data_IF_127788200775
#
_entry.id   IF_127788200775
#
_cell.length_a   1.000
_cell.length_b   1.000
_cell.length_c   1.000
_cell.angle_alpha   90.00
_cell.angle_beta   90.00
_cell.angle_gamma   90.00
#
_symmetry.space_group_name_H-M   'P 1'
#
loop_
_entity.id
_entity.type
_entity.pdbx_description
1 polymer ?
#
# COMPACT_ATOMS: atom_id res chain seq x y z
N UNK A 1 80.57 0.18 -53.49
CA UNK A 1 80.17 0.97 -53.77
C UNK A 1 78.15 1.20 -53.58
N UNK A 2 77.62 1.94 -53.02
CA UNK A 2 76.01 2.36 -53.10
C UNK A 2 75.18 1.27 -52.63
N UNK A 3 74.52 1.12 -51.37
CA UNK A 3 73.33 0.75 -51.09
C UNK A 3 73.13 1.46 -49.81
N UNK A 4 72.67 2.62 -49.52
CA UNK A 4 72.25 3.42 -48.48
C UNK A 4 70.98 4.08 -49.10
N UNK A 5 69.59 3.57 -48.96
CA UNK A 5 68.32 4.50 -49.40
C UNK A 5 66.86 3.85 -49.43
N UNK A 6 66.48 2.99 -48.56
CA UNK A 6 64.67 2.88 -48.47
C UNK A 6 64.42 2.33 -46.82
N UNK A 7 64.67 3.03 -45.90
CA UNK A 7 64.04 2.69 -44.64
C UNK A 7 63.29 3.67 -43.94
N UNK A 8 63.10 4.69 -44.80
CA UNK A 8 62.33 5.46 -44.16
C UNK A 8 60.82 6.40 -44.26
N UNK A 9 60.23 5.27 -45.26
CA UNK A 9 59.05 5.97 -45.85
C UNK A 9 57.60 5.59 -45.60
N UNK A 10 57.87 4.27 -44.14
CA UNK A 10 57.00 3.47 -43.29
C UNK A 10 56.21 3.83 -42.36
N UNK A 11 57.22 4.59 -41.82
CA UNK A 11 56.80 5.34 -40.17
C UNK A 11 55.50 6.13 -40.33
N UNK A 12 56.15 7.31 -40.44
CA UNK A 12 55.31 8.26 -41.06
C UNK A 12 53.76 7.98 -41.04
N UNK A 13 53.29 6.76 -41.81
CA UNK A 13 51.60 6.75 -41.96
C UNK A 13 51.08 5.88 -41.08
N UNK A 14 51.84 5.10 -40.46
CA UNK A 14 51.43 4.18 -38.98
C UNK A 14 51.18 5.74 -38.16
N UNK A 15 52.19 6.20 -37.56
CA UNK A 15 51.60 7.04 -36.74
C UNK A 15 50.86 7.87 -37.37
N UNK A 16 50.67 8.44 -38.29
CA UNK A 16 48.77 9.67 -38.33
C UNK A 16 48.34 8.42 -38.58
N UNK A 17 48.05 7.08 -38.91
CA UNK A 17 47.04 5.93 -39.31
C UNK A 17 46.42 5.78 -37.37
N UNK A 18 47.25 5.88 -36.00
CA UNK A 18 47.60 5.35 -35.04
C UNK A 18 46.57 7.24 -34.23
N UNK A 19 47.01 8.20 -34.65
CA UNK A 19 46.55 9.58 -34.29
C UNK A 19 45.28 9.37 -34.60
N UNK A 20 44.88 9.50 -35.83
CA UNK A 20 43.38 9.48 -36.05
C UNK A 20 42.02 8.27 -36.10
N UNK A 21 42.83 7.11 -35.32
CA UNK A 21 42.01 6.13 -34.71
C UNK A 21 41.94 6.47 -33.10
N UNK A 22 42.72 6.47 -32.74
CA UNK A 22 42.73 7.56 -31.22
C UNK A 22 41.97 8.20 -31.04
N UNK A 23 41.60 9.76 -32.15
CA UNK A 23 41.00 10.45 -31.85
C UNK A 23 39.50 10.42 -32.33
N UNK A 24 39.42 9.87 -33.00
CA UNK A 24 37.61 8.73 -33.57
C UNK A 24 37.26 8.14 -32.29
N UNK A 25 38.15 7.06 -31.00
CA UNK A 25 37.96 6.57 -30.06
C UNK A 25 37.46 7.31 -29.28
N UNK A 26 38.25 9.28 -29.05
CA UNK A 26 37.79 9.58 -28.04
C UNK A 26 36.62 10.53 -28.58
N UNK A 27 36.48 10.85 -29.98
CA UNK A 27 35.43 11.18 -29.76
C UNK A 27 33.99 10.38 -30.17
N UNK A 28 34.28 8.92 -30.31
CA UNK A 28 32.90 7.97 -29.59
C UNK A 28 32.96 7.85 -28.24
N UNK A 29 33.38 7.97 -27.12
CA UNK A 29 33.49 7.58 -25.72
C UNK A 29 32.44 9.54 -25.39
N UNK A 30 32.84 10.43 -25.85
CA UNK A 30 32.22 11.75 -25.76
C UNK A 30 30.64 11.70 -25.84
N UNK A 31 30.11 10.95 -27.43
CA UNK A 31 28.78 11.13 -27.37
C UNK A 31 27.86 9.79 -26.76
N UNK A 32 28.66 8.66 -25.84
CA UNK A 32 27.65 7.83 -24.95
C UNK A 32 27.63 8.63 -23.55
N UNK A 33 28.08 9.48 -22.95
CA UNK A 33 28.57 10.07 -21.96
C UNK A 33 26.97 11.22 -21.85
N UNK A 34 26.27 11.23 -22.75
CA UNK A 34 25.38 12.35 -23.12
C UNK A 34 23.96 11.86 -22.53
N UNK A 35 23.83 10.25 -22.68
CA UNK A 35 22.58 9.71 -22.74
C UNK A 35 21.85 9.54 -21.37
N UNK A 36 21.24 10.68 -21.04
CA UNK A 36 20.27 9.90 -19.81
C UNK A 36 20.64 10.48 -18.14
N UNK A 37 20.31 12.02 -18.64
CA UNK A 37 19.90 12.99 -17.23
C UNK A 37 18.57 13.34 -18.08
N UNK A 38 17.78 13.34 -18.20
CA UNK A 38 16.37 13.86 -18.48
C UNK A 38 16.40 14.84 -17.13
N UNK A 39 16.34 16.36 -17.03
CA UNK A 39 16.36 17.16 -16.53
C UNK A 39 14.80 16.75 -15.83
N UNK A 40 14.63 16.88 -14.23
CA UNK A 40 13.59 16.61 -13.52
C UNK A 40 12.70 18.10 -13.87
N UNK A 41 12.73 19.00 -13.88
CA UNK A 41 12.33 20.05 -14.41
C UNK A 41 11.23 19.96 -15.80
N UNK A 42 11.71 18.95 -16.60
CA UNK A 42 10.61 18.59 -17.97
C UNK A 42 9.52 17.82 -17.45
N UNK A 43 9.85 16.91 -16.07
CA UNK A 43 8.59 15.65 -15.57
C UNK A 43 7.30 16.63 -15.42
N UNK A 44 6.60 15.92 -15.44
CA UNK A 44 5.90 15.56 -16.67
C UNK A 44 5.76 15.77 -18.23
N UNK A 45 6.38 15.22 -18.89
CA UNK A 45 6.58 15.67 -20.55
C UNK A 45 4.89 15.09 -21.00
N UNK A 46 4.60 14.00 -20.47
CA UNK A 46 3.16 12.91 -20.86
C UNK A 46 2.72 12.59 -19.71
N UNK A 47 1.37 12.20 -19.83
CA UNK A 47 0.33 11.18 -18.88
C UNK A 47 1.05 10.37 -18.30
N UNK A 48 0.61 10.56 -17.17
CA UNK A 48 0.90 9.96 -15.69
C UNK A 48 -0.40 9.16 -15.47
N UNK A 49 0.09 7.62 -15.19
CA UNK A 49 -0.88 6.45 -14.95
C UNK A 49 -0.56 6.80 -13.70
N UNK A 50 -1.89 6.39 -12.66
CA UNK A 50 -2.12 5.93 -11.48
C UNK A 50 -2.86 4.75 -11.10
N UNK A 51 -1.69 3.37 -10.84
CA UNK A 51 -3.16 2.63 -10.71
C UNK A 51 -3.48 2.06 -9.55
N UNK A 52 -4.89 1.88 -9.36
CA UNK A 52 -5.59 1.44 -8.10
C UNK A 52 -5.80 -0.08 -8.16
N UNK A 53 -5.34 -0.64 -6.76
CA UNK A 53 -5.69 -2.08 -6.82
C UNK A 53 -7.10 -2.67 -6.49
N UNK A 54 -8.02 -1.80 -6.42
CA UNK A 54 -9.21 -2.03 -6.02
C UNK A 54 -10.05 -2.04 -7.02
N UNK A 55 -11.25 -2.33 -7.26
CA UNK A 55 -12.24 -2.16 -8.23
C UNK A 55 -12.83 -0.20 -8.05
N UNK A 56 -13.26 0.45 -9.03
CA UNK A 56 -13.63 1.80 -8.89
C UNK A 56 -15.27 2.01 -8.00
N UNK A 57 -15.04 2.94 -7.26
CA UNK A 57 -16.14 3.32 -6.79
C UNK A 57 -16.60 2.99 -4.94
N UNK A 58 -15.16 2.37 -4.56
CA UNK A 58 -14.53 2.09 -3.43
C UNK A 58 -14.33 3.72 -2.61
N UNK A 59 -14.12 3.65 -1.22
CA UNK A 59 -13.14 4.76 -0.50
C UNK A 59 -11.58 4.20 -0.93
N UNK A 60 -11.25 3.46 -1.40
CA UNK A 60 -9.81 3.35 -2.18
C UNK A 60 -9.21 4.76 -2.97
N UNK A 61 -10.79 4.07 -4.04
CA UNK A 61 -10.82 4.96 -5.62
C UNK A 61 -10.94 6.33 -5.50
N UNK A 62 -11.75 6.63 -4.44
CA UNK A 62 -12.09 7.96 -3.86
C UNK A 62 -10.78 8.51 -3.41
N UNK A 63 -9.82 8.09 -2.96
CA UNK A 63 -8.69 8.60 -2.57
C UNK A 63 -7.65 8.63 -3.72
N UNK A 64 -7.46 7.74 -4.28
CA UNK A 64 -6.96 7.78 -5.74
C UNK A 64 -7.36 9.27 -6.30
N UNK A 65 -8.52 9.50 -6.58
CA UNK A 65 -8.78 10.10 -7.52
C UNK A 65 -9.13 11.69 -7.14
N UNK A 66 -8.89 11.40 -6.02
CA UNK A 66 -8.70 13.08 -5.38
C UNK A 66 -7.06 13.34 -5.45
N UNK A 67 -6.52 11.95 -5.17
CA UNK A 67 -4.86 12.66 -5.40
C UNK A 67 -4.33 12.99 -6.65
N UNK A 68 -5.18 12.30 -7.89
CA UNK A 68 -4.98 12.36 -9.10
C UNK A 68 -5.27 13.51 -9.47
N UNK A 69 -5.71 14.06 -9.28
CA UNK A 69 -6.59 15.04 -9.32
C UNK A 69 -5.73 16.43 -8.62
N UNK A 70 -5.25 16.16 -7.98
CA UNK A 70 -4.33 17.20 -7.45
C UNK A 70 -3.38 17.37 -8.03
N UNK A 71 -2.82 15.97 -8.28
CA UNK A 71 -1.42 15.80 -9.33
C UNK A 71 -1.30 16.25 -10.99
N UNK A 72 -2.61 16.08 -11.17
CA UNK A 72 -2.85 16.47 -12.56
C UNK A 72 -2.94 17.97 -12.56
N UNK A 73 -3.47 18.56 -11.89
CA UNK A 73 -3.59 20.13 -11.37
C UNK A 73 -1.96 20.77 -11.61
N UNK A 74 -0.82 20.04 -10.91
CA UNK A 74 0.24 20.78 -9.93
C UNK A 74 0.93 20.32 -11.28
N UNK A 75 0.91 19.30 -11.95
CA UNK A 75 1.94 18.50 -12.88
C UNK A 75 1.41 19.52 -13.89
N UNK A 76 0.57 19.68 -14.57
CA UNK A 76 -0.33 20.55 -15.93
C UNK A 76 -0.51 19.18 -16.98
N UNK A 77 -0.57 17.98 -16.86
CA UNK A 77 -0.42 16.97 -17.26
C UNK A 77 -1.48 15.87 -16.96
N UNK A 78 -2.45 15.05 -17.53
CA UNK A 78 -3.05 14.28 -17.12
C UNK A 78 -2.82 13.24 -16.11
N UNK A 79 -3.89 12.84 -15.37
CA UNK A 79 -3.35 12.40 -14.57
C UNK A 79 -4.42 10.72 -14.52
N UNK A 80 -4.04 9.41 -15.37
CA UNK A 80 -5.16 8.59 -15.53
C UNK A 80 -5.48 7.78 -15.00
N UNK A 81 -6.37 7.38 -13.50
CA UNK A 81 -6.53 6.28 -12.99
C UNK A 81 -7.06 5.10 -13.50
N UNK A 82 -6.45 4.02 -13.39
CA UNK A 82 -6.36 2.40 -14.01
C UNK A 82 -6.70 2.02 -12.85
N UNK A 83 -7.97 1.05 -12.44
CA UNK A 83 -8.07 0.27 -11.74
C UNK A 83 -7.79 -1.15 -12.36
N UNK A 84 -6.99 -1.90 -11.31
CA UNK A 84 -6.40 -3.31 -11.71
C UNK A 84 -6.92 -4.34 -10.15
N UNK A 85 -7.74 -4.53 -9.96
CA UNK A 85 -8.33 -5.58 -9.12
C UNK A 85 -7.70 -6.96 -9.67
N UNK A 86 -7.41 -7.84 -8.49
CA UNK A 86 -7.29 -9.11 -8.28
C UNK A 86 -6.10 -9.67 -7.43
N UNK A 87 -6.12 -10.83 -7.35
CA UNK A 87 -4.90 -11.33 -6.83
C UNK A 87 -4.97 -10.99 -5.21
N UNK A 88 -5.11 -10.31 -4.47
CA UNK A 88 -5.27 -9.61 -3.66
C UNK A 88 -3.86 -8.55 -3.69
N UNK A 89 -4.15 -7.84 -4.43
CA UNK A 89 -3.31 -6.78 -5.37
C UNK A 89 -2.42 -7.03 -6.00
N UNK A 90 -1.89 -8.42 -6.46
CA UNK A 90 -0.76 -8.73 -6.76
C UNK A 90 -0.71 -8.24 -8.50
N UNK A 91 -1.53 -7.80 -8.94
CA UNK A 91 -1.57 -7.71 -10.16
C UNK A 91 -1.20 -6.15 -10.48
N UNK A 92 -1.94 -5.79 -9.91
CA UNK A 92 -1.73 -4.25 -9.84
C UNK A 92 0.03 -3.99 -9.20
N UNK A 93 0.27 -4.67 -8.28
CA UNK A 93 2.26 -4.14 -8.19
C UNK A 93 3.04 -4.79 -8.67
N UNK A 94 2.41 -6.02 -9.41
CA UNK A 94 3.42 -6.74 -10.66
C UNK A 94 3.52 -5.81 -11.92
N UNK A 95 2.70 -4.96 -12.13
CA UNK A 95 2.29 -4.28 -13.22
C UNK A 95 3.69 -3.15 -13.16
N UNK A 96 3.80 -2.45 -11.77
CA UNK A 96 4.66 -1.48 -11.76
C UNK A 96 5.33 -1.98 -11.04
N UNK A 97 6.05 -2.81 -10.02
CA UNK A 97 7.38 -3.50 -10.52
C UNK A 97 7.71 -3.90 -11.76
N UNK A 98 7.33 -3.90 -12.63
CA UNK A 98 7.97 -4.36 -14.45
C UNK A 98 7.77 -2.77 -15.01
N UNK A 99 7.20 -1.77 -14.88
CA UNK A 99 7.04 -0.66 -15.75
C UNK A 99 8.45 0.01 -15.05
N UNK A 100 8.43 1.09 -16.65
CA UNK A 100 9.79 1.84 -17.03
C UNK A 100 10.50 2.62 -15.29
N UNK A 101 11.31 2.99 -15.08
CA UNK A 101 11.75 3.33 -13.74
C UNK A 101 11.62 5.00 -13.65
N UNK A 102 10.49 5.62 -14.59
CA UNK A 102 10.83 6.96 -15.54
C UNK A 102 10.00 8.15 -14.97
N UNK A 103 9.06 7.72 -13.28
CA UNK A 103 7.94 7.89 -12.77
C UNK A 103 6.77 8.30 -13.41
N UNK A 104 6.62 7.64 -14.69
CA UNK A 104 4.96 7.97 -15.04
C UNK A 104 3.60 6.67 -14.69
N UNK A 105 4.35 5.83 -13.69
CA UNK A 105 3.42 4.51 -13.11
C UNK A 105 3.71 4.70 -11.75
N UNK A 106 2.48 5.57 -11.40
CA UNK A 106 1.97 5.40 -10.05
C UNK A 106 1.62 3.88 -9.73
N UNK A 107 1.22 3.42 -8.19
CA UNK A 107 0.51 2.53 -7.44
C UNK A 107 0.01 3.29 -6.12
N UNK A 108 -0.92 2.80 -5.69
CA UNK A 108 -1.81 2.97 -4.43
C UNK A 108 -1.36 1.76 -3.59
N UNK A 109 -0.62 1.55 -3.05
CA UNK A 109 0.17 0.31 -2.69
C UNK A 109 -0.20 0.28 -1.08
N UNK A 110 -1.28 -0.42 -0.37
CA UNK A 110 -2.03 -0.87 0.83
C UNK A 110 -0.83 -1.69 1.42
N UNK A 111 -1.28 -1.94 2.43
CA UNK A 111 -0.73 -2.53 3.57
C UNK A 111 -0.41 -4.09 2.71
N UNK A 112 -1.53 -4.70 2.34
CA UNK A 112 -1.37 -6.28 1.83
C UNK A 112 -0.83 -5.96 0.74
N UNK A 113 0.35 -5.20 -0.45
CA UNK A 113 0.66 -5.47 -1.40
C UNK A 113 2.46 -5.24 -0.36
N UNK A 114 2.35 -4.36 0.38
CA UNK A 114 3.95 -4.46 0.54
C UNK A 114 4.26 -4.89 2.05
N UNK A 115 3.62 -5.30 3.07
CA UNK A 115 4.06 -6.12 3.83
C UNK A 115 2.93 -7.37 4.39
N UNK A 116 1.90 -7.54 4.42
CA UNK A 116 1.35 -8.94 4.44
C UNK A 116 1.64 -9.96 3.42
N UNK A 117 1.40 -9.23 2.09
CA UNK A 117 1.66 -10.05 1.17
C UNK A 117 3.10 -11.22 0.72
N UNK A 118 4.25 -10.53 1.48
CA UNK A 118 5.40 -11.25 1.65
C UNK A 118 5.69 -12.24 2.88
N UNK A 119 4.23 -12.25 3.69
CA UNK A 119 4.05 -13.69 4.71
C UNK A 119 3.00 -14.96 4.11
N UNK A 120 1.93 -14.08 3.28
CA UNK A 120 1.31 -15.22 2.54
C UNK A 120 1.33 -15.59 1.35
N UNK A 121 2.44 -14.84 0.45
CA UNK A 121 2.30 -16.07 -0.70
C UNK A 121 3.69 -16.48 -0.42
N UNK A 122 3.58 -17.78 -0.88
CA UNK A 122 4.80 -18.64 -1.33
C UNK A 122 6.05 -18.01 -1.91
N UNK A 123 5.30 -17.44 -3.23
CA UNK A 123 6.00 -16.47 -4.34
C UNK A 123 5.29 -15.78 -5.01
N UNK A 124 5.82 -14.01 -4.51
CA UNK A 124 5.63 -13.07 -4.92
C UNK A 124 6.33 -12.32 -6.53
N UNK A 125 5.31 -12.13 -6.91
CA UNK A 125 6.14 -11.67 -9.17
C UNK A 125 6.93 -9.90 -8.70
N UNK A 126 7.29 -9.93 -7.50
CA UNK A 126 7.86 -8.86 -6.92
C UNK A 126 8.63 -8.79 -5.71
N UNK A 127 10.04 -8.37 -5.26
CA UNK A 127 10.47 -8.00 -3.80
C UNK A 127 9.64 -6.48 -3.49
N UNK A 128 8.79 -6.56 -2.20
CA UNK A 128 8.36 -5.17 -1.88
C UNK A 128 9.51 -4.29 -1.33
N UNK A 129 11.10 -4.36 -1.12
CA UNK A 129 11.27 -3.79 -0.63
C UNK A 129 12.29 -3.25 -2.02
N UNK A 130 12.49 -4.36 -2.84
CA UNK A 130 13.83 -3.99 -3.80
C UNK A 130 13.31 -3.02 -4.95
N UNK A 131 11.98 -3.68 -5.17
CA UNK A 131 11.39 -3.10 -6.64
C UNK A 131 10.32 -1.84 -6.58
N UNK A 132 10.17 -1.10 -5.62
CA UNK A 132 9.74 -0.22 -5.74
C UNK A 132 11.01 0.98 -4.62
N UNK A 133 10.11 2.17 -5.47
CA UNK A 133 10.81 3.44 -4.96
C UNK A 133 9.63 4.17 -3.89
N UNK A 134 9.78 4.58 -2.71
CA UNK A 134 8.58 4.79 -1.79
C UNK A 134 8.26 6.38 -2.20
N UNK A 135 6.95 6.76 -2.17
CA UNK A 135 6.64 8.55 -2.90
C UNK A 135 6.62 8.86 -1.43
N UNK A 136 4.93 7.87 -0.53
CA UNK A 136 4.98 8.78 0.75
C UNK A 136 3.93 7.86 1.31
N UNK A 137 2.96 7.64 2.55
CA UNK A 137 1.90 7.38 2.96
C UNK A 137 0.88 8.32 2.63
N UNK A 138 -0.18 7.86 2.46
CA UNK A 138 -1.57 8.53 2.11
C UNK A 138 -2.82 8.57 2.93
N UNK A 139 -2.78 7.61 3.50
CA UNK A 139 -4.12 7.46 4.36
C UNK A 139 -3.52 6.37 5.40
N UNK A 140 -5.01 5.84 5.93
CA UNK A 140 -5.44 4.69 6.61
C UNK A 140 -6.80 4.34 6.38
N UNK A 141 -7.10 2.83 6.40
CA UNK A 141 -8.29 2.55 6.33
C UNK A 141 -8.53 2.30 7.97
N UNK A 142 -9.74 2.70 8.71
CA UNK A 142 -10.22 2.23 9.44
C UNK A 142 -11.10 1.21 9.85
N UNK A 143 -11.12 0.07 10.70
CA UNK A 143 -11.75 -1.18 11.14
C UNK A 143 -12.02 -0.80 12.50
N UNK A 144 -13.46 -1.57 12.78
CA UNK A 144 -14.06 -1.89 13.50
C UNK A 144 -14.53 -3.17 14.04
N UNK A 145 -14.42 -3.46 15.22
CA UNK A 145 -15.05 -4.90 15.53
C UNK A 145 -16.62 -4.98 16.57
N UNK A 146 -17.17 -4.90 15.09
CA UNK A 146 -18.82 -5.50 15.39
C UNK A 146 -19.37 -6.68 15.24
N UNK A 147 -20.80 -7.00 15.87
CA UNK A 147 -21.09 -8.09 16.25
C UNK A 147 -22.93 -7.92 16.41
N UNK A 148 -23.47 -9.02 16.09
CA UNK A 148 -24.79 -8.77 15.99
C UNK A 148 -25.92 -8.62 17.45
N UNK A 149 -26.02 -7.76 17.45
CA UNK A 149 -27.08 -7.34 19.15
C UNK A 149 -27.20 -8.42 19.93
N UNK A 150 -28.09 -9.73 19.17
CA UNK A 150 -28.82 -10.86 19.54
C UNK A 150 -27.49 -11.38 20.16
N UNK A 151 -26.21 -11.54 20.46
CA UNK A 151 -25.15 -11.82 21.06
C UNK A 151 -25.60 -11.25 22.60
N UNK A 152 -25.58 -9.99 22.70
CA UNK A 152 -26.25 -10.12 24.51
C UNK A 152 -25.10 -9.47 25.01
N UNK A 153 -23.71 -9.27 24.38
CA UNK A 153 -23.06 -8.44 25.10
C UNK A 153 -22.97 -7.25 24.89
N UNK A 154 -22.74 -6.30 25.94
CA UNK A 154 -22.87 -4.89 26.15
C UNK A 154 -21.99 -4.01 26.09
N UNK A 155 -20.78 -4.69 26.15
CA UNK A 155 -19.48 -4.87 26.42
C UNK A 155 -17.76 -5.51 26.02
N UNK A 156 -16.72 -4.41 25.42
CA UNK A 156 -15.66 -5.46 24.42
C UNK A 156 -15.39 -6.45 25.58
N UNK A 157 -15.42 -6.71 27.52
CA UNK A 157 -14.78 -7.39 28.39
C UNK A 157 -15.81 -8.73 28.20
N UNK A 158 -17.34 -8.53 28.18
CA UNK A 158 -18.43 -9.43 27.79
C UNK A 158 -18.37 -10.40 26.35
N UNK A 159 -18.14 -9.43 25.44
CA UNK A 159 -17.93 -10.07 23.92
C UNK A 159 -16.56 -11.06 24.24
N UNK A 160 -15.44 -10.82 24.86
CA UNK A 160 -14.30 -11.80 25.33
C UNK A 160 -14.58 -12.69 26.04
N UNK A 161 -15.40 -12.62 27.11
CA UNK A 161 -15.95 -13.51 27.98
C UNK A 161 -16.81 -14.64 27.08
N UNK A 162 -17.60 -14.37 26.40
CA UNK A 162 -18.16 -15.32 25.78
C UNK A 162 -17.59 -15.65 24.31
N UNK A 163 -16.68 -15.26 23.81
CA UNK A 163 -15.26 -16.08 22.87
C UNK A 163 -14.36 -16.94 23.38
N UNK A 164 -14.38 -16.53 24.89
CA UNK A 164 -13.27 -17.64 25.79
C UNK A 164 -14.42 -18.70 26.63
N UNK A 165 -15.26 -18.27 26.58
CA UNK A 165 -16.27 -19.35 27.02
C UNK A 165 -16.65 -20.54 26.06
N UNK A 166 -16.75 -20.26 25.13
CA UNK A 166 -17.32 -21.10 23.72
C UNK A 166 -15.88 -21.29 22.96
N UNK A 167 -15.15 -21.45 23.24
CA UNK A 167 -13.55 -21.05 22.64
C UNK A 167 -13.82 -22.57 21.43
N UNK A 168 -13.60 -21.75 20.60
CA UNK A 168 -13.11 -22.56 18.81
C UNK A 168 -14.86 -23.14 18.36
N UNK A 169 -15.85 -22.92 18.76
CA UNK A 169 -17.20 -22.81 18.79
C UNK A 169 -18.06 -21.70 18.01
N UNK A 170 -17.60 -20.40 18.37
CA UNK A 170 -17.69 -19.13 17.52
C UNK A 170 -17.34 -18.85 16.72
N UNK A 171 -17.90 -18.43 15.35
CA UNK A 171 -17.29 -18.34 14.21
C UNK A 171 -17.12 -16.90 14.21
N UNK A 172 -16.76 -16.02 13.46
CA UNK A 172 -16.03 -15.16 12.73
C UNK A 172 -16.28 -14.93 11.16
N UNK A 173 -17.01 -13.72 10.93
CA UNK A 173 -16.89 -13.10 9.12
C UNK A 173 -15.52 -12.53 9.02
N UNK A 174 -14.87 -12.66 7.96
CA UNK A 174 -14.03 -11.82 6.85
C UNK A 174 -14.70 -11.61 5.72
N UNK A 175 -13.87 -10.45 4.91
CA UNK A 175 -13.74 -9.69 3.21
C UNK A 175 -12.83 -11.43 2.42
N UNK A 176 -12.55 -11.95 3.43
CA UNK A 176 -11.47 -12.95 2.45
C UNK A 176 -10.29 -13.17 3.44
N UNK A 177 -9.77 -15.11 3.03
CA UNK A 177 -8.26 -15.39 3.71
C UNK A 177 -7.23 -14.30 3.13
N UNK A 178 -6.39 -14.17 4.83
CA UNK A 178 -5.37 -13.69 4.49
C UNK A 178 -5.44 -11.69 4.25
N UNK A 179 -6.72 -11.44 4.34
CA UNK A 179 -7.47 -10.26 4.36
C UNK A 179 -7.07 -9.41 5.68
N UNK A 180 -6.74 -8.02 5.92
CA UNK A 180 -6.38 -6.97 7.08
C UNK A 180 -8.10 -7.92 7.88
N UNK A 181 -9.02 -8.07 7.79
CA UNK A 181 -10.60 -8.38 8.12
C UNK A 181 -9.55 -9.32 9.06
N UNK A 182 -9.14 -10.48 8.34
CA UNK A 182 -8.73 -11.68 8.83
C UNK A 182 -7.85 -11.70 9.74
N UNK A 183 -6.34 -10.90 10.19
CA UNK A 183 -5.68 -10.92 10.61
C UNK A 183 -5.85 -10.20 11.02
N UNK A 184 -6.29 -8.82 11.43
CA UNK A 184 -6.66 -8.34 12.57
C UNK A 184 -7.56 -9.02 13.80
N UNK A 185 -8.42 -9.86 13.02
CA UNK A 185 -8.99 -11.25 13.84
C UNK A 185 -8.26 -11.93 14.50
N UNK A 186 -7.35 -12.80 13.71
CA UNK A 186 -6.32 -13.51 14.11
C UNK A 186 -5.61 -12.87 15.63
N UNK A 187 -5.20 -12.00 15.15
CA UNK A 187 -4.71 -10.67 16.02
C UNK A 187 -4.88 -10.69 17.82
N UNK A 188 -6.50 -10.28 17.18
CA UNK A 188 -7.03 -10.15 18.48
C UNK A 188 -7.78 -11.55 19.24
N UNK A 189 -8.05 -12.81 18.96
CA UNK A 189 -8.33 -14.01 19.19
C UNK A 189 -6.93 -14.49 19.80
N UNK A 190 -5.69 -13.84 19.49
CA UNK A 190 -4.19 -14.49 20.06
C UNK A 190 -4.47 -13.37 21.56
N UNK A 191 -4.58 -12.06 21.61
CA UNK A 191 -3.99 -11.30 22.38
C UNK A 191 -5.05 -12.06 23.35
N UNK A 192 -6.51 -12.41 23.32
CA UNK A 192 -7.39 -12.84 24.19
C UNK A 192 -6.73 -14.13 24.80
N UNK A 193 -6.34 -14.77 23.83
CA UNK A 193 -6.09 -16.44 24.09
C UNK A 193 -7.28 -17.18 24.06
N UNK A 194 -8.01 -16.63 22.54
CA UNK A 194 -8.99 -17.49 22.38
C UNK A 194 -8.75 -17.81 21.29
N UNK A 195 -9.66 -18.97 20.57
CA UNK A 195 -10.22 -19.45 19.22
C UNK A 195 -11.44 -19.37 18.69
N UNK A 196 -12.21 -18.76 17.17
CA UNK A 196 -13.06 -18.79 16.71
C UNK A 196 -12.52 -19.48 15.28
N UNK A 197 -13.94 -19.97 14.72
CA UNK A 197 -13.91 -20.26 13.47
C UNK A 197 -13.68 -19.17 12.30
N UNK A 198 -13.16 -19.13 10.98
CA UNK A 198 -13.11 -18.13 10.15
C UNK A 198 -13.84 -18.48 9.38
N UNK A 199 -14.89 -18.06 8.44
CA UNK A 199 -15.66 -17.84 7.58
C UNK A 199 -15.70 -16.48 6.60
N UNK A 200 -14.43 -17.22 5.51
CA UNK A 200 -14.18 -15.73 4.55
C UNK A 200 -15.21 -16.07 3.52
N UNK A 201 -15.65 -14.64 3.31
CA UNK A 201 -16.83 -14.04 1.83
C UNK A 201 -15.74 -13.33 0.82
N UNK A 202 -16.47 -13.27 0.17
CA UNK A 202 -15.94 -12.48 -1.23
C UNK A 202 -16.44 -11.13 -0.70
N UNK A 203 -15.59 -10.35 -0.06
CA UNK A 203 -15.45 -8.80 0.32
C UNK A 203 -16.39 -8.88 1.80
N UNK A 204 -16.54 -7.82 1.99
CA UNK A 204 -16.85 -6.76 3.05
C UNK A 204 -18.30 -7.17 3.21
N UNK A 205 -19.36 -6.17 2.18
CA UNK A 205 -20.37 -6.45 2.15
C UNK A 205 -21.47 -7.60 2.12
N UNK A 206 -21.07 -8.94 1.55
CA UNK A 206 -21.95 -10.36 1.74
C UNK A 206 -21.82 -10.09 3.25
N UNK A 207 -20.13 -10.38 3.89
CA UNK A 207 -19.85 -10.73 5.14
C UNK A 207 -20.62 -10.33 6.26
N UNK A 208 -21.12 -8.97 6.27
CA UNK A 208 -21.71 -7.70 7.20
C UNK A 208 -22.99 -8.06 7.30
N UNK A 209 -23.75 -8.73 6.08
CA UNK A 209 -25.10 -8.77 5.88
C UNK A 209 -25.43 -10.51 6.97
N UNK A 210 -24.58 -11.51 6.90
CA UNK A 210 -24.87 -12.38 7.63
C UNK A 210 -24.09 -11.93 9.10
N UNK A 211 -23.21 -10.99 9.65
CA UNK A 211 -23.71 -10.63 10.78
C UNK A 211 -24.86 -9.45 11.05
N UNK A 212 -25.01 -8.78 10.32
CA UNK A 212 -26.15 -8.51 10.58
C UNK A 212 -27.97 -9.47 10.89
N UNK A 213 -27.75 -10.08 9.67
CA UNK A 213 -29.04 -11.52 10.33
C UNK A 213 -28.69 -12.02 11.10
N UNK A 214 -27.44 -12.25 11.85
CA UNK A 214 -27.20 -13.10 13.24
C UNK A 214 -26.75 -14.68 12.77
N UNK A 215 -26.89 -14.82 11.16
CA UNK A 215 -25.78 -16.10 11.03
C UNK A 215 -24.13 -16.03 11.72
N UNK A 216 -23.48 -15.14 11.39
CA UNK A 216 -22.10 -15.03 11.40
C UNK A 216 -22.48 -14.42 13.04
N UNK A 217 -22.24 -14.55 14.31
CA UNK A 217 -21.77 -13.77 15.60
C UNK A 217 -20.95 -12.05 15.48
N UNK A 218 -20.21 -11.90 15.00
CA UNK A 218 -19.12 -10.78 14.22
C UNK A 218 -18.00 -11.09 14.08
N UNK A 219 -17.74 -9.75 13.68
CA UNK A 219 -16.39 -9.77 12.53
C UNK A 219 -15.99 -8.20 12.82
N UNK A 220 -14.17 -8.28 12.65
CA UNK A 220 -13.68 -7.11 12.16
C UNK A 220 -14.04 -6.71 10.43
N UNK A 221 -14.15 -5.61 10.26
CA UNK A 221 -14.63 -5.27 9.09
C UNK A 221 -14.04 -3.83 8.92
N UNK A 222 -14.61 -2.69 7.35
CA UNK A 222 -14.15 -1.78 7.01
C UNK A 222 -15.09 -0.80 7.73
N UNK A 223 -14.85 0.18 8.36
CA UNK A 223 -15.68 1.25 9.30
C UNK A 223 -16.82 2.17 8.60
N UNK A 224 -15.91 2.10 6.97
CA UNK A 224 -16.61 2.81 5.73
C UNK A 224 -18.06 2.43 5.56
N UNK A 225 -17.95 0.51 5.40
CA UNK A 225 -18.93 -0.38 5.15
C UNK A 225 -20.01 -0.81 6.55
N UNK A 226 -19.56 -0.42 7.43
CA UNK A 226 -20.16 -0.62 8.61
C UNK A 226 -20.83 0.72 9.19
N UNK A 227 -20.11 2.01 9.34
CA UNK A 227 -20.87 3.31 9.70
C UNK A 227 -22.77 3.05 8.91
N UNK A 228 -22.93 2.90 8.14
CA UNK A 228 -24.40 2.70 8.01
C UNK A 228 -25.48 2.25 8.65
N UNK A 229 -24.88 0.87 9.27
CA UNK A 229 -25.31 -0.24 9.73
C UNK A 229 -25.28 -0.02 11.61
N UNK A 230 -24.46 0.54 12.00
CA UNK A 230 -23.28 0.82 13.43
C UNK A 230 -24.90 1.62 13.55
N UNK A 231 -24.63 3.07 12.81
CA UNK A 231 -25.85 3.86 13.10
C UNK A 231 -27.35 3.59 12.96
N UNK A 232 -27.49 2.63 12.00
CA UNK A 232 -28.74 2.19 12.63
C UNK A 232 -29.45 1.38 13.61
N UNK A 233 -28.33 0.93 14.40
CA UNK A 233 -27.66 -0.29 15.25
C UNK A 233 -28.41 -1.88 15.33
N UNK A 234 -28.20 -2.06 13.57
CA UNK A 234 -28.43 -3.27 13.02
C UNK A 234 -26.92 -4.27 13.22
N UNK A 235 -25.59 -3.19 13.76
CA UNK A 235 -24.58 -3.84 14.49
C UNK A 235 -24.49 -2.79 15.24
N UNK A 236 -23.74 -3.77 16.57
CA UNK A 236 -23.04 -2.88 17.56
C UNK A 236 -21.36 -3.02 17.41
N UNK A 237 -20.67 -2.04 17.63
CA UNK A 237 -19.33 -1.52 17.69
C UNK A 237 -18.88 -1.86 19.10
N UNK A 238 -17.64 -2.24 19.25
CA UNK A 238 -17.05 -2.62 20.13
C UNK A 238 -15.80 -1.57 20.71
N UNK A 239 -15.14 -1.54 19.45
CA UNK A 239 -13.97 -0.65 19.14
C UNK A 239 -13.32 -0.25 17.79
N UNK A 240 -13.03 0.67 17.47
CA UNK A 240 -12.10 0.71 16.45
C UNK A 240 -10.67 -0.18 16.39
N UNK A 241 -10.15 -0.02 15.57
CA UNK A 241 -8.91 -1.23 15.95
C UNK A 241 -7.36 -0.05 16.13
N UNK A 242 -8.10 1.33 14.89
CA UNK A 242 -6.86 2.15 15.49
C UNK A 242 -6.71 2.46 16.86
N UNK A 243 -4.79 2.89 17.07
CA UNK A 243 -4.38 3.30 17.99
C UNK A 243 -4.91 4.21 18.83
N UNK A 244 -6.04 5.26 18.05
CA UNK A 244 -6.55 6.71 18.76
C UNK A 244 -8.08 6.27 17.72
N UNK A 245 -8.72 6.74 18.71
CA UNK A 245 -10.50 7.17 18.18
C UNK A 245 -10.38 8.57 16.64
N UNK A 246 -11.17 7.37 15.88
CA UNK A 246 -11.51 7.74 14.58
C UNK A 246 -12.52 9.60 14.53
N UNK A 247 -12.19 9.88 13.82
CA UNK A 247 -13.15 11.22 13.29
C UNK A 247 -14.21 11.41 12.87
N UNK A 248 -14.50 10.03 11.92
CA UNK A 248 -15.85 9.65 11.44
C UNK A 248 -16.56 9.10 12.35
N UNK A 249 -16.12 8.53 13.47
CA UNK A 249 -17.41 7.82 14.72
C UNK A 249 -16.58 8.43 15.92
N UNK A 250 -16.58 9.44 16.47
CA UNK A 250 -15.63 9.73 17.34
C UNK A 250 -16.08 9.16 19.13
N UNK A 251 -17.61 8.58 18.58
CA UNK A 251 -18.32 7.93 19.91
C UNK A 251 -17.61 6.65 20.22
N UNK A 252 -16.94 5.62 19.40
CA UNK A 252 -16.89 4.45 19.08
C UNK A 252 -14.95 4.61 19.89
N UNK A 253 -14.72 4.14 21.00
CA UNK A 253 -13.29 3.61 21.86
C UNK A 253 -12.71 2.82 20.92
N UNK A 254 -11.31 3.17 20.93
CA UNK A 254 -10.44 1.92 20.75
C UNK A 254 -10.69 0.46 21.20
N UNK A 255 -10.35 -0.06 20.69
CA UNK A 255 -9.93 -1.59 21.11
C UNK A 255 -9.29 -1.71 22.25
N UNK A 256 -8.21 -1.11 22.64
CA UNK A 256 -7.32 -0.44 23.53
C UNK A 256 -7.94 0.23 24.57
N UNK A 257 -8.80 1.02 24.72
CA UNK A 257 -9.12 1.69 25.60
C UNK A 257 -10.68 0.84 26.06
N UNK A 258 -11.21 0.14 25.11
CA UNK A 258 -12.60 -0.85 25.56
C UNK A 258 -12.37 -1.93 26.28
N UNK A 259 -11.03 -1.88 26.26
CA UNK A 259 -10.56 -3.52 27.37
C UNK A 259 -9.52 -4.46 27.00
N UNK A 260 -8.44 -3.79 25.73
CA UNK A 260 -7.77 -4.74 24.99
C UNK A 260 -6.54 -3.53 25.51
N UNK A 261 -6.03 -3.94 26.06
CA UNK A 261 -4.58 -2.89 26.12
C UNK A 261 -3.60 -3.05 24.80
N UNK A 262 -3.13 -2.56 24.27
CA UNK A 262 -2.26 -2.62 23.41
C UNK A 262 -2.33 -3.17 21.81
N UNK A 263 -3.64 -3.61 21.81
CA UNK A 263 -4.62 -3.86 20.57
C UNK A 263 -4.21 -2.62 19.52
N UNK A 264 -3.35 -3.14 18.78
CA UNK A 264 -3.49 -1.32 17.56
C UNK A 264 -3.08 -2.53 16.01
N UNK A 265 -4.08 -2.22 15.24
CA UNK A 265 -4.18 -2.40 13.92
C UNK A 265 -4.80 -1.34 12.94
N UNK A 266 -3.75 -0.98 11.77
CA UNK A 266 -4.56 -0.39 10.78
C UNK A 266 -4.09 -0.50 9.47
N UNK A 267 -4.70 -0.95 8.55
CA UNK A 267 -4.40 -0.65 6.83
C UNK A 267 -3.75 0.58 6.96
N UNK A 268 -3.21 0.88 5.95
CA UNK A 268 -2.33 2.14 5.35
C UNK A 268 -2.33 2.05 3.91
N UNK A 269 -2.47 2.94 2.92
CA UNK A 269 -1.66 3.49 2.05
C UNK A 269 -1.00 4.42 1.76
N UNK A 270 -0.13 4.09 0.83
CA UNK A 270 1.22 4.35 0.52
C UNK A 270 1.28 4.88 -1.07
N UNK A 271 1.57 5.55 -1.58
CA UNK A 271 2.40 6.06 -2.99
C UNK A 271 3.63 5.50 -3.56
N UNK A 272 3.46 4.45 -4.55
CA UNK A 272 5.35 3.60 -4.65
C UNK A 272 4.84 3.82 -6.24
N UNK A 273 6.53 3.81 -6.75
CA UNK A 273 6.56 3.55 -8.16
C UNK A 273 7.58 2.34 -8.47
N UNK A 274 8.44 2.66 -9.49
CA UNK A 274 9.27 1.38 -10.06
C UNK A 274 10.30 2.17 -9.78
N UNK A 275 11.27 0.73 -8.53
CA UNK A 275 12.65 0.62 -8.39
C UNK A 275 13.35 1.82 -9.21
N UNK A 276 14.64 2.58 -9.16
CA UNK A 276 15.21 3.64 -9.96
C UNK A 276 14.92 4.70 -10.38
N UNK A 277 13.02 4.73 -10.29
CA UNK A 277 13.03 6.44 -10.50
C UNK A 277 14.00 7.37 -10.11
N UNK A 278 13.90 8.48 -10.75
CA UNK A 278 14.86 9.54 -10.06
C UNK A 278 14.39 10.29 -9.13
N UNK A 279 15.35 10.69 -8.04
CA UNK A 279 14.77 10.98 -6.77
C UNK A 279 14.16 12.08 -6.56
N UNK A 280 14.48 13.23 -7.68
CA UNK A 280 13.83 14.79 -7.99
C UNK A 280 12.44 14.45 -8.45
N UNK A 281 11.92 13.44 -9.46
CA UNK A 281 10.54 12.79 -9.45
C UNK A 281 10.11 12.91 -7.97
N UNK A 282 10.35 11.51 -7.49
CA UNK A 282 9.54 10.95 -6.15
C UNK A 282 9.52 12.51 -5.14
N UNK A 283 10.57 13.04 -5.13
CA UNK A 283 10.50 14.27 -4.29
C UNK A 283 9.36 15.12 -4.61
N UNK A 284 9.29 15.54 -5.95
CA UNK A 284 8.30 16.45 -6.58
C UNK A 284 6.61 16.07 -6.06
N UNK A 285 6.53 14.10 -6.25
CA UNK A 285 5.34 13.63 -6.13
C UNK A 285 4.84 13.89 -5.00
N UNK A 286 5.94 13.69 -4.13
CA UNK A 286 5.77 13.75 -2.10
C UNK A 286 5.24 15.01 -2.16
N UNK A 287 6.30 16.17 -2.85
CA UNK A 287 5.63 17.26 -2.20
C UNK A 287 4.13 17.82 -2.04
N UNK A 288 3.99 17.55 -3.48
CA UNK A 288 2.48 18.06 -4.12
C UNK A 288 1.66 16.80 -3.25
N UNK A 289 1.53 15.78 -3.14
CA UNK A 289 0.78 14.85 -2.24
C UNK A 289 0.67 15.18 -0.37
N UNK A 290 1.99 15.33 -0.15
CA UNK A 290 2.10 15.98 1.40
C UNK A 290 1.35 17.15 1.47
N UNK A 291 1.34 18.25 0.45
CA UNK A 291 0.56 19.00 0.59
C UNK A 291 -0.83 19.32 0.54
N UNK A 292 -1.19 18.48 0.01
CA UNK A 292 -2.70 18.32 -0.69
C UNK A 292 -3.23 17.86 0.91
N UNK A 293 -2.80 17.01 1.39
CA UNK A 293 -3.09 15.99 2.18
C UNK A 293 -3.64 16.47 3.74
N UNK A 294 -2.61 17.80 3.88
CA UNK A 294 -2.88 18.56 5.01
C UNK A 294 -3.82 19.59 5.00
N UNK A 295 -4.65 19.40 3.80
CA UNK A 295 -5.86 20.66 3.51
C UNK A 295 -7.00 20.49 4.17
N UNK A 296 -7.86 21.13 5.03
CA UNK A 296 -9.28 20.67 5.84
C UNK A 296 -9.86 19.99 5.20
N UNK A 297 -10.22 20.78 4.03
CA UNK A 297 -11.59 20.25 3.00
C UNK A 297 -11.06 18.62 2.55
N UNK A 298 -9.64 18.49 2.39
CA UNK A 298 -9.32 17.26 2.02
C UNK A 298 -9.65 15.84 3.23
N UNK A 299 -9.18 16.58 4.11
CA UNK A 299 -9.13 15.65 5.28
C UNK A 299 -10.88 15.00 5.73
N UNK A 300 -11.58 16.65 5.64
CA UNK A 300 -12.77 16.08 5.73
C UNK A 300 -13.39 14.96 4.66
N UNK A 301 -13.35 15.62 3.62
CA UNK A 301 -13.65 14.30 2.18
C UNK A 301 -13.12 12.99 2.87
N UNK A 302 -12.19 13.02 3.16
CA UNK A 302 -11.30 11.28 3.67
C UNK A 302 -12.13 11.02 4.46
N UNK A 303 -11.89 11.74 5.35
CA UNK A 303 -13.13 11.26 6.93
C UNK A 303 -14.48 10.51 6.66
N UNK A 304 -14.94 11.47 5.62
CA UNK A 304 -16.38 11.11 5.03
C UNK A 304 -16.73 9.63 5.19
N UNK A 305 -15.01 9.15 4.61
CA UNK A 305 -15.49 7.65 3.53
C UNK A 305 -14.16 7.09 4.62
N UNK A 306 -14.08 7.29 5.95
CA UNK A 306 -13.41 6.29 7.15
C UNK A 306 -11.70 6.52 6.20
N UNK A 307 -11.67 7.33 5.83
CA UNK A 307 -9.69 6.83 5.47
C UNK A 307 -9.34 8.18 6.35
N UNK A 308 -8.42 8.18 6.91
CA UNK A 308 -7.67 8.69 7.89
C UNK A 308 -6.34 9.27 6.81
N UNK A 309 -6.40 10.58 6.52
CA UNK A 309 -5.28 11.20 6.18
C UNK A 309 -3.68 10.92 7.06
N UNK A 310 -2.92 10.16 6.12
CA UNK A 310 -1.57 10.33 6.52
C UNK A 310 -0.49 10.84 6.01
N UNK A 311 0.08 11.19 6.29
CA UNK A 311 1.80 11.72 5.12
C UNK A 311 3.06 11.15 5.79
N UNK A 312 4.01 11.05 5.03
CA UNK A 312 5.51 10.77 5.21
C UNK A 312 6.26 11.26 4.33
N UNK A 313 7.33 11.52 4.57
CA UNK A 313 8.09 11.21 3.65
C UNK A 313 9.03 10.27 2.96
N UNK A 314 9.62 9.90 1.92
CA UNK A 314 9.63 8.94 1.26
C UNK A 314 11.13 7.95 1.83
N UNK A 315 11.71 8.79 3.03
CA UNK A 315 12.79 8.02 3.49
C UNK A 315 12.18 7.13 4.30
N UNK A 316 11.00 7.87 5.07
CA UNK A 316 10.67 7.39 6.52
C UNK A 316 9.25 6.26 5.88
N UNK A 317 8.78 6.38 4.88
CA UNK A 317 8.05 5.03 3.97
C UNK A 317 8.50 4.20 3.69
N UNK A 318 10.17 4.27 3.02
CA UNK A 318 11.19 3.20 3.21
C UNK A 318 11.58 2.53 4.65
N UNK A 319 11.48 3.28 5.51
CA UNK A 319 12.31 2.45 6.71
C UNK A 319 10.97 2.35 7.25
N UNK A 320 9.70 2.20 6.83
CA UNK A 320 8.46 1.43 7.62
C UNK A 320 7.81 0.36 7.28
N UNK A 321 8.36 0.16 6.05
CA UNK A 321 7.43 -0.97 5.58
C UNK A 321 8.44 -2.05 5.97
N UNK A 322 9.68 -2.36 5.69
CA UNK A 322 11.08 -3.53 6.74
C UNK A 322 9.79 -4.38 7.91
N UNK A 323 9.58 -3.15 9.25
CA UNK A 323 8.94 -2.72 10.33
C UNK A 323 7.16 -3.25 9.79
N UNK A 324 6.98 -2.96 9.42
CA UNK A 324 5.67 -3.58 8.78
C UNK A 324 5.70 -5.18 8.61
N UNK A 325 6.13 -5.44 7.45
CA UNK A 325 6.38 -6.63 7.16
C UNK A 325 7.31 -7.84 8.18
N UNK A 326 8.35 -7.09 9.37
CA UNK A 326 8.26 -7.66 10.46
C UNK A 326 7.32 -8.53 11.21
N UNK A 327 6.38 -7.44 11.33
CA UNK A 327 5.00 -7.40 12.08
C UNK A 327 4.32 -8.37 11.82
N UNK A 328 4.08 -7.84 10.35
CA UNK A 328 2.96 -9.12 9.66
C UNK A 328 3.06 -10.40 9.89
N UNK A 329 4.71 -10.58 9.73
CA UNK A 329 5.07 -11.91 9.47
C UNK A 329 4.58 -12.29 11.03
N UNK A 330 5.13 -12.05 11.83
CA UNK A 330 4.76 -12.46 13.17
C UNK A 330 3.06 -13.03 13.49
N UNK A 331 2.75 -12.31 12.97
CA UNK A 331 0.89 -11.87 12.82
C UNK A 331 0.24 -13.51 12.06
N UNK A 332 0.91 -13.65 11.32
CA UNK A 332 0.77 -14.58 10.15
C UNK A 332 0.98 -15.95 11.37
N UNK A 333 2.55 -15.89 11.32
CA UNK A 333 2.92 -17.05 11.78
C UNK A 333 2.34 -17.16 13.55
N UNK A 334 1.71 -16.66 14.22
CA UNK A 334 1.24 -17.08 15.16
C UNK A 334 -0.47 -17.09 15.18
N UNK A 335 -0.57 -16.20 13.97
CA UNK A 335 -2.42 -17.34 13.58
C UNK A 335 -2.09 -18.64 12.77
N UNK A 336 -0.84 -19.69 12.67
CA UNK A 336 -1.01 -20.31 12.02
C UNK A 336 -1.37 -20.23 10.59
N UNK A 337 -1.79 -19.52 9.50
CA UNK A 337 -1.64 -18.91 8.63
C UNK A 337 -0.95 -20.11 7.72
N UNK A 338 -0.85 -20.64 7.04
CA UNK A 338 -0.13 -21.02 5.73
C UNK A 338 0.03 -20.44 4.53
N UNK A 339 1.43 -20.00 3.80
CA UNK A 339 1.43 -19.05 2.56
C UNK A 339 0.91 -20.28 1.41
N UNK A 340 0.22 -19.66 0.75
CA UNK A 340 -0.73 -19.79 -0.45
C UNK A 340 0.62 -19.92 -1.47
#
# INVERSE_FOLDING_TARGET
>A
MRTRGLVNAGRGKDEIAMRTAALAFLLGLGLVAGAGQGRADDYPARNVTFICPFPAGGGTDILVRLLASELQDKLGKPVIVENRPGAGTVIAASAVAKSPPDGYTLLLAPVTTLAIGPSIYKKLPYDTVKDFAAVGLVGSAQFALVANPSLGASTLPELIAQVKSRNGQMSYATSGASTPHHLFMEMFLKMIGAKAQHVPYRGSGPALTDVISGQIPFMMVDLAVAMPAIKAGKVKAYGVTSPSRVKAMPEIPTIAEAGLPGFAATGWFSVVMRAGTPRPVVDKLNGILMAYLKRPEVQDKLNAVAIEPRTSTPDELAAYIPKEIAKWAQVVKDAGIEPQ
#
